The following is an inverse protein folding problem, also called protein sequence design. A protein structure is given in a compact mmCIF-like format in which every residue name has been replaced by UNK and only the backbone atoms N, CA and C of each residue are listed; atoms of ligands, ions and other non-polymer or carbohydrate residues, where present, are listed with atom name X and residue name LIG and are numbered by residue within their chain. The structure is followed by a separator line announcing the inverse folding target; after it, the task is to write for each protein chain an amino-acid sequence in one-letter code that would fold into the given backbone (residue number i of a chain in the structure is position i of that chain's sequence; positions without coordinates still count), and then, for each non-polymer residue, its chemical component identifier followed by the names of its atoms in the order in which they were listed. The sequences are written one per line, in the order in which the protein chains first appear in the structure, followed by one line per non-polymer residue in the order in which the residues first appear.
data_IF_466170603603
#
_entry.id   IF_466170603603
#
_cell.length_a   1.000
_cell.length_b   1.000
_cell.length_c   1.000
_cell.angle_alpha   90.00
_cell.angle_beta   90.00
_cell.angle_gamma   90.00
#
_symmetry.space_group_name_H-M   'P 1'
#
loop_
_entity.id
_entity.type
_entity.pdbx_description
1 polymer ?
#
# COMPACT_ATOMS: atom_id res chain seq x y z
N UNK A 1 6.60 9.14 13.46
CA UNK A 1 6.75 8.18 11.93
C UNK A 1 5.72 8.64 11.24
N UNK A 2 5.92 9.04 10.06
CA UNK A 2 5.20 9.19 8.62
C UNK A 2 5.02 8.83 8.14
N UNK A 3 3.53 8.27 7.41
CA UNK A 3 3.39 7.57 6.68
C UNK A 3 2.20 7.76 5.54
N UNK A 4 2.82 7.15 4.66
CA UNK A 4 2.39 7.60 3.07
C UNK A 4 1.43 6.34 2.46
N UNK A 5 0.00 6.53 2.29
CA UNK A 5 -0.63 6.26 2.05
C UNK A 5 -1.07 5.97 0.42
N UNK A 6 -0.92 4.86 -0.31
CA UNK A 6 -1.05 5.35 -1.81
C UNK A 6 -2.17 4.99 -2.55
N UNK A 7 -2.72 6.18 -2.78
CA UNK A 7 -4.20 6.25 -3.58
C UNK A 7 -4.21 5.92 -4.88
N UNK A 8 -5.34 4.84 -5.93
CA UNK A 8 -4.91 5.15 -7.02
C UNK A 8 -6.51 4.74 -7.03
N UNK A 9 -7.53 5.59 -8.18
CA UNK A 9 -8.35 4.79 -8.62
C UNK A 9 -8.93 3.81 -8.44
N UNK A 10 -10.27 2.76 -7.86
CA UNK A 10 -10.53 2.04 -7.56
C UNK A 10 -9.91 1.13 -5.95
N UNK A 11 -9.52 2.05 -5.07
CA UNK A 11 -9.05 1.56 -3.98
C UNK A 11 -10.07 1.35 -3.26
N UNK A 12 -9.75 0.76 -2.12
CA UNK A 12 -11.56 0.34 -1.38
C UNK A 12 -11.05 1.15 0.06
N UNK A 13 -12.74 1.67 0.20
CA UNK A 13 -12.60 3.17 0.89
C UNK A 13 -12.31 3.03 2.23
N UNK A 14 -13.14 1.64 2.82
CA UNK A 14 -12.88 1.51 4.02
C UNK A 14 -11.75 0.97 5.00
N UNK A 15 -10.38 0.19 3.87
CA UNK A 15 -9.31 -0.07 3.82
C UNK A 15 -8.28 1.33 4.25
N UNK A 16 -8.38 1.74 3.70
CA UNK A 16 -8.06 3.00 3.07
C UNK A 16 -7.96 4.27 4.27
N UNK A 17 -9.46 3.97 4.66
CA UNK A 17 -9.51 5.74 5.87
C UNK A 17 -9.09 4.63 6.88
N UNK A 18 -10.50 3.65 7.35
CA UNK A 18 -10.00 3.14 8.80
C UNK A 18 -8.17 3.29 9.24
N UNK A 19 -7.80 2.70 8.56
CA UNK A 19 -6.57 2.45 8.33
C UNK A 19 -5.33 4.14 8.78
N UNK A 20 -5.94 4.72 8.42
CA UNK A 20 -5.40 6.66 7.98
C UNK A 20 -5.99 6.83 9.46
N UNK A 21 -7.35 6.76 9.55
CA UNK A 21 -7.80 7.06 11.01
C UNK A 21 -7.16 6.89 12.00
N UNK A 22 -6.95 5.16 12.57
CA UNK A 22 -6.44 4.53 13.50
C UNK A 22 -5.15 5.33 13.72
N UNK A 23 -4.39 5.56 12.58
CA UNK A 23 -2.56 5.97 12.60
C UNK A 23 -3.06 7.28 13.29
N UNK A 24 -4.00 8.33 12.45
CA UNK A 24 -3.87 9.78 12.56
C UNK A 24 -4.37 10.19 14.32
N UNK A 25 -5.21 8.80 14.89
CA UNK A 25 -5.40 9.06 16.31
C UNK A 25 -4.25 8.26 17.27
N UNK A 26 -3.66 7.85 16.34
CA UNK A 26 -2.25 7.36 17.21
C UNK A 26 -0.95 8.24 17.33
N UNK A 27 -1.31 9.50 16.96
CA UNK A 27 0.04 10.33 16.70
C UNK A 27 0.73 10.57 15.71
N UNK A 28 0.68 9.35 14.95
CA UNK A 28 1.16 9.31 13.55
C UNK A 28 1.03 10.85 12.56
N UNK A 29 2.08 10.81 11.60
CA UNK A 29 1.96 11.79 10.85
C UNK A 29 1.34 10.84 9.13
N UNK A 30 0.33 11.10 8.84
CA UNK A 30 -0.30 10.38 7.63
C UNK A 30 -0.69 11.43 6.38
N UNK A 31 -0.29 11.18 5.09
CA UNK A 31 -0.27 11.92 3.97
C UNK A 31 -1.23 10.46 3.08
N UNK A 32 -2.21 11.27 2.70
CA UNK A 32 -2.80 10.34 1.21
C UNK A 32 -1.67 10.65 0.14
N UNK A 33 -1.19 10.03 -0.99
CA UNK A 33 -0.49 10.16 -2.40
C UNK A 33 -1.61 9.75 -3.24
N UNK A 34 -1.72 10.47 -3.87
CA UNK A 34 -2.62 10.49 -5.53
C UNK A 34 -0.91 9.76 -6.12
N UNK A 35 -1.22 8.17 -6.71
CA UNK A 35 -0.45 8.11 -7.85
C UNK A 35 -0.44 8.54 -9.37
N UNK A 36 -1.82 8.83 -9.23
CA UNK A 36 -1.99 9.50 -10.87
C UNK A 36 -1.80 10.58 -11.25
N UNK A 37 -1.42 11.41 -10.35
CA UNK A 37 -0.95 12.62 -10.47
C UNK A 37 -2.56 13.67 -10.62
N UNK A 38 -3.39 13.54 -10.03
CA UNK A 38 -4.48 14.23 -10.02
C UNK A 38 -5.12 14.29 -8.26
N UNK A 39 -5.74 15.61 -7.83
CA UNK A 39 -5.85 15.59 -6.79
C UNK A 39 -7.00 14.81 -6.27
N UNK A 40 -7.93 14.78 -6.58
CA UNK A 40 -9.21 14.18 -6.69
C UNK A 40 -8.95 12.07 -6.47
N UNK A 41 -9.07 10.93 -6.22
CA UNK A 41 -8.73 9.58 -6.29
C UNK A 41 -10.33 9.06 -6.00
N UNK A 42 -11.05 8.16 -6.99
CA UNK A 42 -12.22 7.62 -6.71
C UNK A 42 -11.72 6.29 -6.33
N UNK A 43 -12.61 5.92 -5.05
CA UNK A 43 -12.61 4.74 -4.50
C UNK A 43 -13.41 4.05 -5.10
N UNK A 44 -13.41 2.58 -4.97
CA UNK A 44 -13.73 1.37 -5.86
C UNK A 44 -15.41 1.53 -5.63
N UNK A 45 -16.01 2.51 -4.38
CA UNK A 45 -17.61 2.88 -4.08
C UNK A 45 -17.59 4.22 -4.65
N UNK A 46 -16.98 4.63 -5.60
CA UNK A 46 -17.10 5.89 -6.37
C UNK A 46 -17.43 7.12 -4.95
N UNK A 47 -16.80 7.26 -4.34
CA UNK A 47 -16.16 7.94 -2.82
C UNK A 47 -15.20 8.61 -3.29
N UNK A 48 -14.94 9.79 -3.31
CA UNK A 48 -13.65 10.89 -4.17
C UNK A 48 -12.83 11.09 -2.97
N UNK A 49 -11.51 10.98 -2.49
CA UNK A 49 -10.64 11.72 -1.93
C UNK A 49 -9.94 12.76 -2.34
N UNK A 50 -9.82 13.76 -1.56
CA UNK A 50 -8.81 14.47 -2.23
C UNK A 50 -7.76 14.22 -1.08
N UNK A 51 -6.63 13.77 -2.64
CA UNK A 51 -5.19 13.24 -1.41
C UNK A 51 -4.67 14.66 -1.53
N UNK A 52 -3.92 14.42 0.09
CA UNK A 52 -2.71 15.56 0.84
C UNK A 52 -1.43 15.88 -0.48
N UNK A 53 -1.58 15.17 -1.53
CA UNK A 53 -0.10 14.88 -1.82
C UNK A 53 -0.52 14.22 -3.48
N UNK A 54 -0.15 15.03 -4.71
CA UNK A 54 0.16 13.87 -5.96
C UNK A 54 1.57 13.40 -6.05
N UNK A 55 1.78 12.39 -6.92
CA UNK A 55 3.13 11.39 -6.86
C UNK A 55 4.50 12.36 -7.07
N UNK A 56 3.85 13.08 -7.92
CA UNK A 56 5.09 14.52 -8.33
C UNK A 56 5.56 15.20 -7.38
N UNK A 57 4.77 15.84 -6.15
CA UNK A 57 4.70 16.45 -4.94
C UNK A 57 5.36 15.71 -4.04
N UNK A 58 5.69 14.50 -4.21
CA UNK A 58 5.93 13.57 -3.09
C UNK A 58 7.27 13.43 -2.85
N UNK A 59 7.92 13.82 -1.40
CA UNK A 59 9.38 13.57 -1.07
C UNK A 59 9.63 11.96 -0.36
N UNK A 60 9.63 11.50 -1.31
CA UNK A 60 9.76 10.06 -0.31
C UNK A 60 10.94 9.98 0.77
N UNK A 61 11.70 10.83 1.18
CA UNK A 61 12.51 11.08 1.99
C UNK A 61 12.19 11.44 3.25
N UNK A 62 11.12 11.88 3.54
CA UNK A 62 10.21 12.12 4.45
C UNK A 62 9.47 11.09 4.80
N UNK A 63 9.38 9.99 4.34
CA UNK A 63 8.63 8.67 4.50
C UNK A 63 9.41 7.41 5.05
N UNK A 64 8.58 7.04 6.32
CA UNK A 64 8.86 6.00 6.89
C UNK A 64 8.47 4.76 6.94
N UNK A 65 7.07 5.00 6.24
CA UNK A 65 6.33 4.17 5.69
C UNK A 65 5.44 4.09 4.73
N UNK A 66 5.19 3.25 3.81
CA UNK A 66 4.42 3.04 2.89
C UNK A 66 3.11 1.99 3.21
N UNK A 67 2.11 2.47 3.15
CA UNK A 67 0.58 1.90 2.80
C UNK A 67 0.32 1.57 1.87
N UNK A 68 -0.10 -0.10 1.61
CA UNK A 68 -1.09 0.16 -0.21
C UNK A 68 -2.77 -0.52 0.63
N UNK A 69 -3.29 0.43 0.55
CA UNK A 69 -5.17 -0.06 0.81
C UNK A 69 -5.55 -1.06 -0.38
N UNK A 70 -6.13 -2.11 -0.50
CA UNK A 70 -6.48 -2.89 -1.15
C UNK A 70 -7.73 -2.54 -2.52
N UNK A 71 -8.58 -3.21 -2.79
CA UNK A 71 -9.99 -2.81 -3.78
C UNK A 71 -8.96 -3.05 -5.27
N UNK A 72 -10.23 -3.23 -6.63
CA UNK A 72 -10.00 -3.27 -7.38
C UNK A 72 -10.73 -2.08 -8.55
N UNK A 73 -10.12 -1.77 -9.55
CA UNK A 73 -8.96 -1.61 -9.66
C UNK A 73 -7.62 -0.96 -9.26
N UNK A 74 -7.82 -0.86 -8.42
CA UNK A 74 -6.77 0.34 -7.53
C UNK A 74 -5.64 -0.75 -7.22
N UNK A 75 -5.57 -1.63 -6.80
CA UNK A 75 -4.28 -2.77 -6.60
C UNK A 75 -3.39 -2.53 -7.59
N UNK A 76 -4.40 -3.51 -9.07
CA UNK A 76 -3.60 -3.23 -10.28
C UNK A 76 -3.14 -1.88 -10.75
N UNK A 77 -3.51 -1.17 -10.70
CA UNK A 77 -2.54 0.60 -10.79
C UNK A 77 -1.87 0.98 -9.96
N UNK A 78 -1.58 0.24 -9.01
CA UNK A 78 -0.74 0.34 -7.79
C UNK A 78 0.27 -0.63 -8.67
N UNK A 79 0.16 -1.73 -8.66
CA UNK A 79 1.38 -3.02 -9.50
C UNK A 79 1.71 -2.58 -10.33
N UNK A 80 1.01 -1.68 -11.64
CA UNK A 80 1.90 -1.25 -12.63
C UNK A 80 2.64 0.05 -12.40
N UNK A 81 2.36 1.03 -11.42
CA UNK A 81 3.06 2.29 -11.53
C UNK A 81 4.59 1.51 -11.05
N UNK A 82 5.17 1.94 -12.01
CA UNK A 82 6.62 1.84 -12.53
C UNK A 82 7.69 2.84 -11.61
N UNK A 83 7.39 3.68 -11.07
CA UNK A 83 7.81 4.80 -9.79
C UNK A 83 7.24 3.53 -8.22
N UNK A 84 6.46 3.16 -8.24
CA UNK A 84 5.93 3.01 -7.10
C UNK A 84 6.90 1.51 -6.70
N UNK A 85 7.11 1.14 -7.62
CA UNK A 85 7.60 -0.24 -7.63
C UNK A 85 9.38 0.19 -7.28
N UNK A 86 10.03 0.77 -7.52
CA UNK A 86 11.36 1.37 -7.19
C UNK A 86 11.01 2.07 -6.00
N UNK A 87 10.05 2.83 -5.37
CA UNK A 87 10.31 3.56 -3.82
C UNK A 87 9.91 2.39 -3.30
N UNK A 88 9.06 0.82 -3.29
CA UNK A 88 8.97 -0.27 -2.69
C UNK A 88 10.45 -0.82 -2.61
N UNK A 89 11.06 -1.29 -3.79
CA UNK A 89 12.25 -1.62 -3.54
C UNK A 89 13.47 -0.93 -2.65
N UNK A 90 13.20 0.63 -2.78
CA UNK A 90 14.05 1.04 -2.09
C UNK A 90 14.00 1.43 -0.77
N UNK A 91 12.76 1.29 -0.30
CA UNK A 91 12.10 0.82 1.48
C UNK A 91 12.67 -0.45 1.86
N UNK A 92 12.05 -1.54 0.81
CA UNK A 92 12.64 -3.10 1.58
C UNK A 92 13.94 -2.55 1.38
N UNK A 93 15.45 -1.96 0.83
CA UNK A 93 16.70 -2.12 0.76
C UNK A 93 17.10 -1.15 2.30
N UNK A 94 16.60 -0.12 2.55
CA UNK A 94 16.74 0.66 3.60
C UNK A 94 16.07 0.26 4.86
N UNK A 95 15.49 -1.21 4.97
CA UNK A 95 14.65 -1.29 6.05
C UNK A 95 13.43 -0.73 6.59
N UNK A 96 13.12 0.58 5.63
CA UNK A 96 11.80 1.07 6.01
C UNK A 96 10.86 0.53 5.81
N UNK A 97 9.65 0.65 7.16
CA UNK A 97 8.15 0.01 6.32
C UNK A 97 7.57 -0.02 5.37
N UNK A 98 6.85 -1.06 5.51
CA UNK A 98 5.78 -1.76 4.26
C UNK A 98 4.79 -2.50 4.26
N UNK A 99 3.78 -1.98 4.53
CA UNK A 99 2.52 -2.61 4.57
C UNK A 99 1.82 -2.69 3.58
N UNK A 100 0.95 -3.85 3.33
CA UNK A 100 -0.21 -4.04 2.33
C UNK A 100 -1.58 -4.65 2.91
N UNK A 101 -3.22 -5.00 2.49
CA UNK A 101 -3.53 -5.30 2.66
C UNK A 101 -4.81 -5.34 1.70
N UNK A 102 -5.42 -6.87 1.90
CA UNK A 102 -6.43 -7.37 1.04
C UNK A 102 -5.66 -7.94 -0.12
N UNK A 103 -6.16 -7.16 -1.09
CA UNK A 103 -5.30 -7.34 -2.87
C UNK A 103 -3.88 -7.18 -2.74
N UNK A 104 -3.63 -5.83 -2.44
CA UNK A 104 -2.21 -5.04 -2.16
C UNK A 104 -0.88 -5.76 -1.78
N UNK A 105 -1.36 -6.94 -0.96
CA UNK A 105 0.08 -7.92 -0.80
C UNK A 105 0.87 -8.18 -2.26
N UNK A 106 -0.42 -8.52 -2.95
CA UNK A 106 0.12 -8.74 -4.48
C UNK A 106 1.06 -8.04 -5.29
N UNK A 107 1.19 -6.72 -4.68
CA UNK A 107 2.22 -5.94 -5.15
C UNK A 107 3.08 -5.88 -4.96
N UNK A 108 3.85 -6.44 -3.54
CA UNK A 108 5.32 -6.84 -3.26
C UNK A 108 5.45 -8.43 -3.55
N UNK A 109 4.62 -8.65 -3.47
CA UNK A 109 4.66 -10.24 -3.94
C UNK A 109 5.42 -10.40 -5.37
N UNK A 110 4.78 -9.72 -6.25
CA UNK A 110 4.97 -8.82 -7.72
C UNK A 110 6.63 -8.48 -7.87
N UNK A 111 6.99 -7.94 -7.07
CA UNK A 111 8.37 -7.41 -6.97
C UNK A 111 9.12 -8.45 -6.19
N UNK A 112 8.93 -9.57 -5.80
CA UNK A 112 9.90 -10.65 -5.37
C UNK A 112 10.42 -10.48 -3.29
N UNK A 113 9.76 -8.90 -3.10
CA UNK A 113 10.03 -8.69 -1.42
C UNK A 113 9.42 -9.55 -0.82
N UNK A 114 8.68 -10.77 -0.77
CA UNK A 114 7.95 -11.64 0.16
C UNK A 114 8.53 -13.11 -0.04
N UNK A 115 9.30 -12.74 -0.76
CA UNK A 115 10.35 -14.74 -0.48
C UNK A 115 10.87 -14.75 1.05
N UNK A 116 10.55 -15.74 1.52
CA UNK A 116 10.63 -16.24 2.89
C UNK A 116 10.30 -15.58 3.82
N UNK A 117 9.03 -14.78 3.61
CA UNK A 117 8.19 -13.83 4.82
C UNK A 117 6.99 -14.49 4.73
N UNK A 118 6.33 -14.29 5.96
CA UNK A 118 5.06 -15.07 6.56
C UNK A 118 4.12 -13.63 5.32
N UNK A 119 3.33 -14.20 4.71
CA UNK A 119 2.31 -13.48 4.26
C UNK A 119 0.86 -14.06 4.35
N UNK A 120 -0.42 -12.98 3.89
CA UNK A 120 -1.03 -12.89 3.64
C UNK A 120 -1.71 -12.07 2.99
N UNK A 121 -2.88 -12.12 2.32
CA UNK A 121 -3.80 -11.58 0.89
C UNK A 121 -5.19 -11.75 0.90
N UNK A 122 -6.18 -11.17 -0.16
CA UNK A 122 -7.47 -11.47 0.27
C UNK A 122 -7.67 -13.00 -0.43
N UNK A 123 -8.57 -14.20 -0.23
CA UNK A 123 -8.51 -15.06 -0.99
C UNK A 123 -8.70 -15.44 -2.42
N UNK A 124 -7.77 -15.64 -2.85
CA UNK A 124 -7.33 -16.44 -4.35
C UNK A 124 -6.58 -15.39 -4.93
N UNK A 125 -5.82 -14.32 -4.22
CA UNK A 125 -4.37 -13.97 -4.28
C UNK A 125 -3.34 -14.27 -3.99
N UNK A 126 -3.36 -15.41 -3.35
CA UNK A 126 -1.68 -16.20 -2.92
C UNK A 126 -1.20 -16.45 -3.92
N UNK A 127 -1.76 -17.04 -5.27
CA UNK A 127 -0.52 -17.09 -6.08
C UNK A 127 0.46 -15.79 -6.79
N UNK A 128 -0.19 -14.99 -6.36
CA UNK A 128 0.82 -13.65 -6.64
C UNK A 128 1.61 -13.31 -5.39
N UNK A 129 1.75 -13.83 -4.15
CA UNK A 129 3.03 -14.05 -3.15
C UNK A 129 3.94 -14.63 -3.39
N UNK A 130 4.69 -14.84 -4.65
CA UNK A 130 5.47 -15.23 -4.90
C UNK A 130 6.82 -15.41 -3.81
N UNK A 131 6.85 -16.84 -3.47
CA UNK A 131 8.09 -17.32 -2.13
C UNK A 131 7.93 -16.99 -1.26
N UNK A 132 6.76 -16.49 -0.63
CA UNK A 132 6.10 -15.92 0.75
C UNK A 132 5.85 -17.69 1.46
N UNK A 133 5.68 -17.72 2.60
CA UNK A 133 5.25 -18.44 3.83
C UNK A 133 3.93 -18.35 4.01
N UNK A 134 2.43 -18.72 3.04
CA UNK A 134 1.35 -18.30 3.02
C UNK A 134 1.28 -18.61 4.28
N UNK A 135 0.25 -17.92 5.20
CA UNK A 135 -0.21 -17.99 6.94
C UNK A 135 -1.24 -17.41 7.07
N UNK A 136 -2.57 -18.70 6.51
CA UNK A 136 -3.93 -18.38 6.49
C UNK A 136 -4.58 -17.22 8.02
N UNK A 137 -3.70 -17.39 9.44
CA UNK A 137 -4.01 -16.48 10.77
C UNK A 137 -4.05 -15.33 10.77
N UNK A 138 -3.35 -15.00 10.06
CA UNK A 138 -2.66 -13.40 9.77
C UNK A 138 -3.89 -12.75 8.99
N UNK A 139 -4.73 -11.79 9.97
CA UNK A 139 -5.19 -10.92 9.36
C UNK A 139 -4.56 -9.28 8.52
N UNK A 140 -3.57 -9.25 8.92
CA UNK A 140 -2.48 -8.65 8.32
C UNK A 140 -0.58 -8.55 7.75
N UNK A 141 -0.44 -8.05 6.83
CA UNK A 141 1.42 -8.82 6.87
C UNK A 141 1.64 -7.59 7.77
N UNK A 142 3.33 -8.01 8.30
CA UNK A 142 4.48 -7.27 8.59
C UNK A 142 5.22 -7.40 8.04
N UNK A 143 6.17 -6.50 7.25
CA UNK A 143 7.58 -6.95 6.08
C UNK A 143 8.59 -6.12 6.77
N UNK A 144 8.52 -6.42 8.09
CA UNK A 144 10.09 -5.43 8.26
C UNK A 144 10.29 -6.53 9.84
N UNK A 145 10.61 -7.32 9.03
CA UNK A 145 11.83 -7.13 10.63
C UNK A 145 13.33 -8.47 9.37
#
# INVERSE_FOLDING_TARGET
MTVYTMLADGFEEVEALAVIDVLKRADYEVKTVSIQDKEVVAGAHNIGIVADLTWRRTDFDQCDMIFLPGGMPGTMHLKEHAGLAEQIREFDRQGKWLAAICAAPSVFGGLGILEGKKAICFPGFEKYLTGADITPELSLIHISE
#
